data_IF_605208426527
#
_entry.id   IF_605208426527
#
_cell.length_a   1.000
_cell.length_b   1.000
_cell.length_c   1.000
_cell.angle_alpha   90.00
_cell.angle_beta   90.00
_cell.angle_gamma   90.00
#
_symmetry.space_group_name_H-M   'P 1'
#
loop_
_entity.id
_entity.type
_entity.pdbx_description
1 polymer ?
#
# COMPACT_ATOMS: atom_id res chain seq x y z
N UNK A 1 9.60 -21.34 45.55
CA UNK A 1 9.77 -20.11 44.90
C UNK A 1 8.51 -19.65 43.76
N UNK A 2 8.07 -20.83 43.47
CA UNK A 2 6.93 -20.81 42.43
C UNK A 2 5.65 -20.05 42.14
N UNK A 3 5.30 -19.69 43.96
CA UNK A 3 4.54 -18.97 44.02
C UNK A 3 4.60 -17.30 44.09
N UNK A 4 5.84 -17.13 43.91
CA UNK A 4 5.96 -15.68 43.89
C UNK A 4 6.20 -15.40 42.38
N UNK A 5 6.67 -16.24 41.54
CA UNK A 5 6.77 -15.88 39.59
C UNK A 5 5.61 -16.32 39.05
N UNK A 6 4.18 -16.83 40.14
CA UNK A 6 3.34 -17.30 39.59
C UNK A 6 2.35 -15.17 39.87
N UNK A 7 2.56 -15.05 40.96
CA UNK A 7 1.98 -13.54 41.17
C UNK A 7 3.02 -12.57 40.63
N UNK A 8 4.13 -12.30 39.90
CA UNK A 8 4.67 -11.83 39.47
C UNK A 8 4.23 -11.61 37.58
N UNK A 9 4.36 -12.58 37.46
CA UNK A 9 3.33 -12.98 35.93
C UNK A 9 1.81 -12.59 36.04
N UNK A 10 1.45 -13.24 37.01
CA UNK A 10 0.20 -12.06 36.89
C UNK A 10 -0.54 -11.23 37.37
N UNK A 11 0.65 -10.08 38.30
CA UNK A 11 0.72 -8.49 37.91
C UNK A 11 1.20 -8.11 36.65
N UNK A 12 2.34 -8.73 36.31
CA UNK A 12 2.61 -8.56 34.53
C UNK A 12 1.42 -8.27 33.82
N UNK A 13 0.70 -9.34 33.39
CA UNK A 13 -0.25 -9.74 32.83
C UNK A 13 -1.37 -8.59 32.91
N UNK A 14 -1.53 -8.22 34.77
CA UNK A 14 -2.54 -6.71 34.57
C UNK A 14 -2.13 -5.78 34.11
N UNK A 15 -1.32 -5.25 34.54
CA UNK A 15 -0.44 -4.38 34.02
C UNK A 15 -0.47 -4.28 32.57
N UNK A 16 0.16 -5.28 31.82
CA UNK A 16 -0.19 -5.08 30.34
C UNK A 16 -1.62 -5.36 29.69
N UNK A 17 -2.93 -5.61 30.63
CA UNK A 17 -3.85 -5.25 30.02
C UNK A 17 -4.42 -3.54 30.48
N UNK A 18 -3.97 -3.22 31.38
CA UNK A 18 -4.29 -2.24 31.48
C UNK A 18 -3.30 -1.22 30.59
N UNK A 19 -2.33 -0.78 30.18
CA UNK A 19 -1.82 -0.51 28.75
C UNK A 19 -2.41 -1.01 28.12
N UNK A 20 -3.06 -1.86 27.27
CA UNK A 20 -3.78 -2.10 26.18
C UNK A 20 -5.25 -1.20 26.23
N UNK A 21 -5.67 -1.16 27.65
CA UNK A 21 -7.13 -0.46 27.74
C UNK A 21 -7.02 1.15 27.61
N UNK A 22 -5.79 1.34 28.11
CA UNK A 22 -5.06 2.76 27.60
C UNK A 22 -4.93 3.05 26.21
N UNK A 23 -4.29 2.57 25.60
CA UNK A 23 -4.06 2.54 23.86
C UNK A 23 -5.26 2.19 23.38
N UNK A 24 -6.58 1.78 23.71
CA UNK A 24 -7.87 1.54 23.09
C UNK A 24 -8.38 2.75 23.27
N UNK A 25 -8.50 2.85 24.49
CA UNK A 25 -9.02 4.52 25.38
C UNK A 25 -8.60 5.73 24.75
N UNK A 26 -7.04 5.19 24.08
CA UNK A 26 -6.65 6.95 23.53
C UNK A 26 -6.90 6.70 21.99
N UNK A 27 -6.68 5.94 21.28
CA UNK A 27 -7.38 5.43 19.84
C UNK A 27 -9.14 5.52 19.40
N UNK A 28 -9.77 5.34 20.95
CA UNK A 28 -11.18 5.83 20.56
C UNK A 28 -11.22 7.15 21.26
N UNK A 29 -10.38 8.40 21.55
CA UNK A 29 -10.42 9.29 21.93
C UNK A 29 -10.15 10.31 21.00
N UNK A 30 -9.29 9.78 19.80
CA UNK A 30 -8.39 10.33 18.39
C UNK A 30 -9.38 10.04 17.45
N UNK A 31 -10.86 9.59 17.66
CA UNK A 31 -11.79 9.80 16.53
C UNK A 31 -11.13 9.14 15.23
N UNK A 32 -10.16 8.30 15.25
CA UNK A 32 -9.53 7.32 13.93
C UNK A 32 -10.14 6.39 13.83
N UNK A 33 -10.76 5.86 14.67
CA UNK A 33 -11.08 4.32 14.86
C UNK A 33 -12.02 3.73 13.63
N UNK A 34 -12.08 4.04 12.69
CA UNK A 34 -13.13 3.58 11.22
C UNK A 34 -12.20 2.74 10.53
N UNK A 35 -10.94 3.60 10.06
CA UNK A 35 -10.35 2.69 9.26
C UNK A 35 -8.95 1.91 8.99
N UNK A 36 -8.07 1.91 10.16
CA UNK A 36 -7.16 1.27 10.47
C UNK A 36 -7.22 0.58 11.81
N UNK A 37 -8.28 1.07 12.53
CA UNK A 37 -7.48 0.85 14.32
C UNK A 37 -8.15 -0.87 14.55
N UNK A 38 -8.48 -1.50 13.45
CA UNK A 38 -9.34 -2.70 13.88
C UNK A 38 -8.08 -4.19 13.60
N UNK A 39 -7.41 -4.36 11.94
CA UNK A 39 -6.43 -4.89 11.70
C UNK A 39 -5.31 -4.76 12.36
N UNK A 40 -5.21 -3.44 12.34
CA UNK A 40 -3.43 -3.31 12.92
C UNK A 40 -3.56 -3.76 14.60
N UNK A 41 -4.58 -3.51 15.38
CA UNK A 41 -4.72 -4.24 16.74
C UNK A 41 -4.38 -5.91 16.73
N UNK A 42 -5.18 -6.72 15.71
CA UNK A 42 -5.43 -8.14 15.87
C UNK A 42 -3.64 -8.57 15.38
N UNK A 43 -3.33 -7.86 14.31
CA UNK A 43 -1.83 -8.25 13.82
C UNK A 43 -0.91 -8.00 15.26
N UNK A 44 -1.17 -7.73 15.77
CA UNK A 44 -0.28 -6.52 17.39
C UNK A 44 -0.55 -7.99 18.11
N UNK A 45 -1.29 -8.34 18.44
CA UNK A 45 -2.21 -9.49 19.50
C UNK A 45 -1.77 -10.48 19.08
N UNK A 46 -2.04 -10.96 17.56
CA UNK A 46 -1.06 -11.98 17.37
C UNK A 46 0.19 -12.29 17.44
N UNK A 47 0.97 -10.97 16.83
CA UNK A 47 2.65 -11.11 17.29
C UNK A 47 2.78 -11.20 18.65
N UNK A 48 2.26 -10.84 19.42
CA UNK A 48 2.36 -11.03 21.00
C UNK A 48 1.82 -12.50 21.42
N UNK A 49 1.28 -12.90 20.98
CA UNK A 49 0.54 -14.20 21.44
C UNK A 49 1.10 -14.65 21.18
N UNK A 50 2.21 -14.90 20.01
CA UNK A 50 3.49 -15.49 19.21
C UNK A 50 4.40 -15.47 20.22
N UNK A 51 4.70 -14.47 21.05
CA UNK A 51 5.78 -14.19 21.71
C UNK A 51 5.17 -14.86 22.65
N UNK A 52 4.77 -14.96 23.86
CA UNK A 52 4.22 -15.21 24.92
C UNK A 52 4.11 -16.97 24.94
N UNK A 53 3.68 -17.02 23.85
CA UNK A 53 3.51 -18.85 23.62
C UNK A 53 4.74 -19.52 23.49
N UNK A 54 6.19 -18.56 22.72
CA UNK A 54 6.95 -19.06 21.99
C UNK A 54 8.19 -19.25 23.17
N UNK A 55 8.02 -18.34 23.98
CA UNK A 55 8.79 -18.62 25.70
C UNK A 55 8.96 -19.88 26.68
N UNK A 56 8.24 -21.18 26.26
CA UNK A 56 8.07 -22.30 26.43
C UNK A 56 8.17 -23.26 25.67
N UNK A 57 9.43 -23.95 26.53
CA UNK A 57 10.61 -24.87 25.53
C UNK A 57 11.04 -24.64 24.14
N UNK A 58 12.38 -23.78 24.48
CA UNK A 58 13.50 -24.52 23.70
C UNK A 58 14.87 -23.27 24.47
N UNK A 59 15.93 -24.37 25.05
CA UNK A 59 17.35 -23.92 25.11
C UNK A 59 18.03 -23.50 23.47
N UNK A 60 17.14 -22.67 22.75
CA UNK A 60 17.75 -21.85 21.59
C UNK A 60 17.98 -20.64 21.61
N UNK A 61 18.89 -19.98 21.51
CA UNK A 61 19.56 -18.86 21.56
C UNK A 61 18.87 -17.85 20.33
N UNK A 62 18.43 -18.72 19.32
CA UNK A 62 18.03 -17.70 18.07
C UNK A 62 16.11 -17.46 19.11
N UNK A 63 15.37 -18.08 19.70
CA UNK A 63 14.35 -17.47 20.28
C UNK A 63 14.84 -16.62 21.17
N UNK A 64 15.77 -16.16 22.20
CA UNK A 64 16.27 -15.53 22.64
C UNK A 64 16.51 -13.88 22.12
N UNK A 65 17.53 -14.53 20.97
CA UNK A 65 17.75 -13.28 19.81
C UNK A 65 16.24 -12.72 19.28
N UNK A 66 15.10 -13.82 18.75
CA UNK A 66 14.19 -12.74 19.04
C UNK A 66 13.10 -12.17 19.77
N UNK A 67 13.66 -12.74 21.20
CA UNK A 67 12.71 -11.82 21.98
C UNK A 67 13.34 -10.59 22.50
N UNK A 68 14.55 -10.62 22.64
CA UNK A 68 15.54 -9.39 22.33
C UNK A 68 15.15 -7.95 21.40
N UNK A 69 15.18 -9.14 20.28
CA UNK A 69 15.10 -7.96 19.18
C UNK A 69 13.43 -7.50 18.75
N UNK A 70 12.51 -8.44 19.17
CA UNK A 70 11.17 -7.62 20.03
C UNK A 70 10.89 -6.80 20.99
N UNK A 71 11.82 -6.84 21.76
CA UNK A 71 11.63 -6.10 22.86
C UNK A 71 12.51 -4.64 22.56
N UNK A 72 13.83 -4.72 22.01
CA UNK A 72 13.94 -3.32 21.10
C UNK A 72 13.08 -2.65 20.59
N UNK A 73 12.42 -3.15 19.36
CA UNK A 73 11.47 -2.86 18.57
C UNK A 73 9.84 -1.95 19.54
N UNK A 74 9.55 -3.45 20.14
CA UNK A 74 8.37 -2.66 21.51
C UNK A 74 8.94 -1.14 21.85
N UNK A 75 10.21 -0.93 22.48
CA UNK A 75 11.14 0.06 22.78
C UNK A 75 10.58 1.26 22.49
N UNK A 76 11.42 0.57 20.92
CA UNK A 76 11.38 1.85 19.80
C UNK A 76 10.03 2.57 20.02
N UNK A 77 8.59 1.75 19.40
CA UNK A 77 7.82 2.19 19.37
C UNK A 77 7.11 2.91 20.83
N UNK A 78 7.02 2.15 22.07
CA UNK A 78 6.96 3.32 23.06
C UNK A 78 7.58 4.26 22.95
N UNK A 79 9.16 4.89 22.62
CA UNK A 79 9.67 5.99 22.24
C UNK A 79 9.15 6.81 21.47
N UNK A 80 8.35 6.04 20.30
CA UNK A 80 7.67 6.85 18.61
C UNK A 80 6.63 7.25 19.57
N UNK A 81 5.43 6.18 20.49
CA UNK A 81 4.24 7.37 20.90
C UNK A 81 4.54 7.98 21.85
N UNK A 82 5.37 7.94 22.93
CA UNK A 82 5.61 9.06 23.50
C UNK A 82 6.18 10.05 22.99
N UNK A 83 7.24 10.67 21.85
CA UNK A 83 7.10 11.41 21.34
C UNK A 83 6.15 12.15 20.22
N UNK A 84 5.13 10.97 19.62
CA UNK A 84 4.28 11.62 18.91
C UNK A 84 3.16 12.59 20.30
N UNK A 85 3.01 11.91 21.41
CA UNK A 85 2.66 12.57 22.67
C UNK A 85 3.02 13.89 22.85
N UNK A 86 4.34 14.02 23.12
CA UNK A 86 5.36 15.51 23.43
C UNK A 86 4.95 16.19 22.00
N UNK A 87 4.52 15.77 21.05
CA UNK A 87 4.44 16.84 19.73
C UNK A 87 2.99 16.99 19.98
N UNK A 88 1.92 16.68 20.48
CA UNK A 88 0.54 17.16 20.93
C UNK A 88 0.30 17.64 22.31
N UNK A 89 1.01 17.51 23.24
CA UNK A 89 0.24 18.13 23.81
C UNK A 89 0.82 18.81 24.84
N UNK A 90 2.37 19.24 24.21
CA UNK A 90 2.92 21.02 24.87
C UNK A 90 3.56 20.77 26.44
N UNK A 91 3.07 20.03 27.32
CA UNK A 91 3.26 20.14 28.62
C UNK A 91 4.46 19.50 29.17
N UNK A 92 5.12 20.25 29.88
CA UNK A 92 6.57 20.57 30.25
C UNK A 92 7.86 18.99 29.91
N UNK A 93 8.58 19.76 28.91
CA UNK A 93 9.61 18.21 28.25
C UNK A 93 10.38 17.31 29.68
N UNK A 94 10.41 18.83 30.79
CA UNK A 94 11.41 18.74 31.48
C UNK A 94 11.26 17.18 32.39
N UNK A 95 9.95 16.75 32.83
CA UNK A 95 9.35 15.68 33.57
C UNK A 95 9.58 14.57 33.13
N UNK A 96 9.18 14.50 31.52
CA UNK A 96 9.38 13.11 30.72
C UNK A 96 10.62 12.84 30.71
N UNK A 97 11.38 13.37 30.40
CA UNK A 97 13.21 13.39 30.24
C UNK A 97 13.58 12.69 31.28
N UNK A 98 13.38 13.44 32.38
CA UNK A 98 13.41 12.45 33.89
C UNK A 98 13.62 10.69 33.72
N UNK A 99 11.63 10.76 33.34
CA UNK A 99 11.71 9.47 33.83
C UNK A 99 12.11 8.27 32.62
N UNK A 100 12.29 8.82 31.23
CA UNK A 100 13.44 8.42 30.33
C UNK A 100 14.95 8.01 30.92
N UNK A 101 15.32 9.18 31.50
CA UNK A 101 16.55 9.17 32.00
C UNK A 101 16.69 8.11 33.07
N UNK A 102 15.96 8.17 33.94
CA UNK A 102 15.72 7.61 35.36
C UNK A 102 15.54 5.35 34.30
N UNK A 103 14.98 5.11 33.81
CA UNK A 103 14.82 4.06 32.63
C UNK A 103 15.48 3.08 31.99
N UNK A 104 16.41 4.46 31.62
CA UNK A 104 17.95 3.83 30.53
C UNK A 104 19.07 3.66 31.80
N UNK A 105 18.77 4.12 33.01
CA UNK A 105 20.02 4.28 34.14
C UNK A 105 19.54 3.04 34.93
N UNK A 106 18.58 2.23 34.96
CA UNK A 106 17.88 1.24 35.20
C UNK A 106 18.30 -0.11 34.86
N UNK A 107 18.14 0.18 33.34
CA UNK A 107 18.45 -1.40 32.46
C UNK A 107 20.24 -1.34 32.58
N UNK A 108 20.86 -0.04 32.48
CA UNK A 108 22.56 0.14 32.40
C UNK A 108 22.84 -0.80 33.82
N UNK A 109 22.89 -0.35 35.21
CA UNK A 109 22.69 -1.28 36.32
C UNK A 109 22.81 -2.49 36.92
N UNK A 110 21.58 -2.71 35.93
CA UNK A 110 21.36 -4.48 35.35
C UNK A 110 22.57 -5.16 35.13
N UNK A 111 23.37 -4.16 34.27
CA UNK A 111 24.69 -5.08 32.98
C UNK A 111 25.67 -5.17 33.97
N UNK A 112 26.14 -4.41 34.92
CA UNK A 112 27.41 -4.55 35.91
C UNK A 112 27.23 -5.40 36.72
N UNK A 113 27.55 -6.73 36.70
CA UNK A 113 27.97 -7.38 37.77
C UNK A 113 28.93 -8.84 37.27
N UNK A 114 29.84 -8.41 37.32
CA UNK A 114 31.18 -9.41 37.36
C UNK A 114 32.81 -8.14 37.43
N UNK A 115 33.53 -8.78 38.62
CA UNK A 115 34.41 -8.16 38.61
C UNK A 115 35.70 -8.44 38.23
N UNK A 116 36.65 -7.72 37.59
CA UNK A 116 38.20 -7.98 37.01
C UNK A 116 39.08 -7.55 38.04
N UNK A 117 40.01 -8.37 38.34
CA UNK A 117 41.01 -7.86 38.99
C UNK A 117 42.54 -7.71 38.68
N UNK A 118 43.23 -6.98 38.26
CA UNK A 118 44.83 -6.30 38.15
C UNK A 118 45.91 -6.36 38.98
N UNK A 119 46.46 -7.51 38.39
CA UNK A 119 48.08 -7.00 38.96
C UNK A 119 49.05 -5.85 39.86
N UNK A 120 49.93 -5.68 40.64
CA UNK A 120 51.28 -5.65 40.45
C UNK A 120 52.16 -5.77 41.70
N UNK A 121 52.90 -5.69 41.39
CA UNK A 121 54.21 -6.13 42.10
C UNK A 121 55.02 -4.69 42.69
N UNK A 122 55.71 -4.94 44.23
CA UNK A 122 56.54 -4.28 44.02
C UNK A 122 57.72 -4.09 45.12
N UNK A 123 58.60 -3.42 44.39
CA UNK A 123 60.40 -2.81 44.74
C UNK A 123 60.56 -3.33 46.67
N UNK A 124 62.60 -3.22 46.56
CA UNK A 124 63.21 -3.15 47.59
C UNK A 124 63.79 -2.17 47.52
N UNK A 125 64.44 -1.59 48.80
CA UNK A 125 64.89 -0.34 48.79
C UNK A 125 66.36 -0.17 49.56
N UNK A 126 67.77 0.77 49.12
CA UNK A 126 68.40 1.64 50.35
C UNK A 126 69.80 0.45 50.54
N UNK A 127 70.34 0.33 51.34
CA UNK A 127 71.63 1.64 52.10
C UNK A 127 72.81 1.85 51.45
N UNK A 128 73.48 2.24 52.17
CA UNK A 128 73.75 4.00 51.89
C UNK A 128 74.92 4.82 52.44
N UNK A 129 75.77 5.65 51.99
CA UNK A 129 76.97 6.72 52.52
C UNK A 129 78.27 6.11 51.96
N UNK A 130 79.64 6.74 52.42
CA UNK A 130 79.69 8.74 52.31
C UNK A 130 81.11 8.74 52.39
N UNK A 131 81.73 9.67 51.13
CA UNK A 131 82.99 10.30 51.30
C UNK A 131 83.09 11.66 50.84
N UNK A 132 83.56 12.63 51.08
CA UNK A 132 84.41 13.78 50.54
C UNK A 132 85.21 14.06 51.11
N UNK A 133 86.46 14.35 51.23
CA UNK A 133 86.83 15.02 50.12
C UNK A 133 88.31 15.40 49.28
N UNK A 134 87.77 14.91 47.69
CA UNK A 134 88.68 14.89 46.93
C UNK A 134 88.18 14.67 45.47
N UNK A 135 86.71 15.08 45.34
CA UNK A 135 85.99 14.29 44.44
C UNK A 135 85.31 16.05 43.52
N UNK A 136 85.75 17.20 43.72
CA UNK A 136 84.65 17.85 43.53
C UNK A 136 84.95 18.56 42.13
N UNK A 137 86.05 18.45 41.39
CA UNK A 137 86.28 18.75 39.71
C UNK A 137 85.54 17.50 38.89
N UNK A 138 86.18 16.57 39.29
CA UNK A 138 85.90 15.21 38.31
C UNK A 138 84.19 15.14 38.61
N UNK A 139 83.72 15.17 39.74
CA UNK A 139 81.94 14.95 39.84
C UNK A 139 81.20 16.41 39.53
N UNK A 140 81.84 16.90 39.53
CA UNK A 140 81.27 18.16 38.41
C UNK A 140 81.32 18.24 37.07
N UNK A 141 82.30 17.75 36.36
CA UNK A 141 82.33 17.37 34.66
C UNK A 141 81.54 15.81 34.81
N UNK A 142 81.43 15.11 35.37
CA UNK A 142 80.32 13.90 35.35
C UNK A 142 79.21 14.42 35.43
N UNK A 143 78.40 15.66 36.55
CA UNK A 143 77.38 16.27 36.73
C UNK A 143 77.00 17.10 35.14
N UNK A 144 77.84 17.82 35.14
CA UNK A 144 78.06 18.71 33.84
C UNK A 144 77.78 17.88 32.34
N UNK A 145 78.33 16.44 32.17
CA UNK A 145 78.03 15.34 31.62
C UNK A 145 76.57 14.78 31.30
N UNK A 146 75.84 14.16 32.53
CA UNK A 146 74.74 13.92 33.11
C UNK A 146 73.57 15.09 33.04
N UNK A 147 73.94 15.91 33.11
CA UNK A 147 72.83 17.10 32.94
C UNK A 147 72.75 17.09 30.97
N UNK A 148 74.04 17.46 30.41
CA UNK A 148 73.84 17.33 28.92
C UNK A 148 73.30 15.81 27.91
N UNK A 149 73.47 14.90 28.56
CA UNK A 149 73.24 13.43 28.38
C UNK A 149 71.57 13.30 28.73
N UNK A 150 71.31 13.81 29.80
CA UNK A 150 69.57 14.01 30.08
C UNK A 150 69.11 15.21 29.64
N UNK A 151 69.37 15.99 29.05
CA UNK A 151 69.24 17.23 27.92
C UNK A 151 68.70 16.48 26.67
N UNK A 152 69.76 16.05 26.08
CA UNK A 152 69.89 15.14 24.81
C UNK A 152 68.32 14.17 24.66
N UNK A 153 68.75 13.31 26.05
CA UNK A 153 67.62 12.02 26.20
C UNK A 153 66.13 12.68 26.34
N UNK A 154 66.26 13.68 26.73
CA UNK A 154 64.90 14.81 27.21
C UNK A 154 64.07 15.28 25.66
N UNK A 155 65.13 15.60 25.07
CA UNK A 155 65.18 16.08 23.56
C UNK A 155 64.73 15.22 22.30
N UNK A 156 65.20 14.25 22.30
CA UNK A 156 65.14 12.80 21.63
C UNK A 156 63.41 11.66 22.04
N UNK A 157 63.13 12.02 23.59
CA UNK A 157 62.21 12.01 23.80
C UNK A 157 60.61 12.55 23.88
N UNK A 158 61.13 13.85 23.44
CA UNK A 158 60.00 15.20 23.10
C UNK A 158 59.76 14.64 21.44
N UNK A 159 60.89 14.57 21.22
CA UNK A 159 60.72 14.23 19.31
C UNK A 159 60.17 13.20 18.95
N UNK A 160 60.23 11.93 19.84
CA UNK A 160 59.79 11.47 19.69
C UNK A 160 57.83 11.66 19.88
N UNK A 161 57.81 11.49 20.92
CA UNK A 161 56.72 11.80 21.21
C UNK A 161 55.92 12.96 20.09
N UNK A 162 56.26 13.83 19.54
CA UNK A 162 55.67 14.79 18.39
C UNK A 162 55.47 13.83 16.85
N UNK A 163 56.43 13.13 16.71
CA UNK A 163 56.39 12.27 15.63
C UNK A 163 55.09 10.75 15.88
N UNK A 164 55.28 10.67 17.84
CA UNK A 164 54.22 9.47 18.01
C UNK A 164 52.78 10.67 17.68
N UNK A 165 52.75 11.64 18.00
CA UNK A 165 51.57 12.15 17.56
C UNK A 165 51.03 12.46 16.28
N UNK A 166 52.10 12.98 15.62
CA UNK A 166 51.74 13.16 14.33
C UNK A 166 51.05 12.13 13.30
N UNK A 167 52.04 10.62 13.88
CA UNK A 167 51.10 9.37 13.28
C UNK A 167 49.75 9.50 13.55
N UNK A 168 49.46 9.64 14.77
CA UNK A 168 48.31 9.29 15.22
C UNK A 168 47.15 10.72 14.58
N UNK A 169 47.97 11.40 14.41
CA UNK A 169 46.85 12.77 13.48
C UNK A 169 46.59 12.24 11.75
N UNK A 170 47.46 11.40 10.99
CA UNK A 170 47.79 10.82 9.61
C UNK A 170 46.66 9.67 10.08
N UNK A 171 46.80 8.77 10.86
CA UNK A 171 45.80 7.79 11.14
C UNK A 171 44.35 8.49 11.19
N UNK A 172 44.45 9.41 12.46
CA UNK A 172 42.75 9.55 12.16
C UNK A 172 42.29 10.39 10.96
N UNK A 173 43.54 11.50 10.21
CA UNK A 173 42.78 11.68 8.92
C UNK A 173 42.83 11.09 7.87
N UNK A 174 43.17 9.59 8.14
CA UNK A 174 42.98 8.51 7.04
C UNK A 174 41.43 7.73 7.29
N UNK A 175 41.38 7.39 8.42
CA UNK A 175 40.28 7.35 9.17
C UNK A 175 38.96 7.80 8.85
N UNK A 176 39.11 9.07 9.36
CA UNK A 176 38.00 10.45 8.38
C UNK A 176 37.73 10.14 6.96
N UNK A 177 39.14 10.43 5.91
CA UNK A 177 38.60 10.00 5.08
C UNK A 177 38.01 9.03 4.38
N UNK A 178 38.76 7.47 4.89
CA UNK A 178 37.51 6.45 4.82
C UNK A 178 35.78 6.79 5.03
N UNK A 179 35.89 7.08 6.19
CA UNK A 179 34.50 6.63 6.36
C UNK A 179 33.61 7.95 5.75
N UNK A 180 34.42 9.17 4.88
CA UNK A 180 33.77 10.41 4.04
C UNK A 180 33.53 9.51 3.03
N UNK A 181 34.47 8.73 2.37
CA UNK A 181 34.82 7.56 0.97
C UNK A 181 33.29 6.61 1.33
N UNK A 182 33.55 6.17 2.48
CA UNK A 182 31.97 4.93 2.76
C UNK A 182 30.80 6.18 2.56
N UNK A 183 30.10 7.17 3.32
CA UNK A 183 28.93 7.77 3.53
C UNK A 183 28.65 8.33 1.58
N UNK A 184 30.12 8.82 1.01
CA UNK A 184 29.56 8.81 -0.41
C UNK A 184 29.53 7.56 -1.37
N UNK A 185 30.02 6.57 -0.95
CA UNK A 185 29.61 5.10 -1.27
C UNK A 185 27.91 4.48 -1.47
N UNK A 186 27.66 4.64 -0.28
CA UNK A 186 26.32 4.93 0.45
C UNK A 186 25.02 5.83 0.05
N UNK A 187 25.27 6.58 -0.26
CA UNK A 187 25.22 7.86 -0.99
C UNK A 187 24.50 7.91 -2.81
N UNK A 188 25.88 6.95 -2.78
CA UNK A 188 26.24 7.18 -4.56
C UNK A 188 24.47 5.98 -4.68
N UNK A 189 24.79 4.68 -3.73
CA UNK A 189 23.87 3.28 -3.88
C UNK A 189 22.80 3.67 -3.54
N UNK A 190 22.21 4.70 -2.86
CA UNK A 190 20.92 5.22 -2.57
C UNK A 190 20.35 6.09 -3.51
N UNK A 191 21.10 7.05 -4.54
CA UNK A 191 20.57 7.97 -5.56
C UNK A 191 20.35 6.89 -6.82
N UNK A 192 20.99 5.78 -6.93
CA UNK A 192 21.37 4.16 -7.53
C UNK A 192 19.52 3.75 -7.65
N UNK A 193 19.52 3.57 -6.65
CA UNK A 193 18.22 3.08 -6.27
C UNK A 193 16.89 3.42 -6.16
N UNK A 194 17.11 4.56 -5.59
CA UNK A 194 15.73 5.57 -6.19
C UNK A 194 15.59 6.44 -7.38
N UNK A 195 16.82 5.92 -8.48
CA UNK A 195 16.74 6.03 -10.18
C UNK A 195 16.18 4.53 -10.45
N UNK A 196 16.12 4.05 -10.00
CA UNK A 196 15.93 2.30 -10.18
C UNK A 196 14.32 2.26 -10.00
N UNK A 197 13.66 2.66 -8.89
CA UNK A 197 12.19 2.92 -8.37
C UNK A 197 11.73 4.10 -9.00
N UNK A 198 12.15 5.27 -9.45
CA UNK A 198 11.84 5.65 -9.95
C UNK A 198 11.56 5.11 -11.86
N UNK A 199 12.39 4.83 -12.38
CA UNK A 199 12.31 4.20 -13.78
C UNK A 199 11.38 2.73 -13.51
N UNK A 200 11.15 2.18 -13.03
CA UNK A 200 10.17 0.96 -12.60
C UNK A 200 8.63 1.51 -12.45
N UNK A 201 8.46 2.61 -11.74
CA UNK A 201 7.71 3.53 -11.66
C UNK A 201 6.99 4.13 -13.06
N UNK A 202 7.62 4.62 -13.52
CA UNK A 202 7.76 5.17 -15.20
C UNK A 202 7.19 4.23 -15.61
N UNK A 203 7.68 2.98 -16.00
CA UNK A 203 7.27 1.83 -16.85
C UNK A 203 5.87 1.69 -16.57
N UNK A 204 5.82 1.01 -15.22
CA UNK A 204 4.23 0.76 -14.75
C UNK A 204 3.40 2.08 -15.19
N UNK A 205 3.47 3.26 -14.77
CA UNK A 205 2.26 4.22 -15.52
C UNK A 205 2.34 4.22 -17.06
N UNK A 206 3.56 4.23 -17.85
CA UNK A 206 3.23 3.68 -19.16
C UNK A 206 2.34 2.55 -19.40
N UNK A 207 2.51 1.19 -18.84
CA UNK A 207 1.55 0.56 -18.92
C UNK A 207 0.40 0.08 -18.78
N UNK A 208 -0.05 1.34 -17.25
CA UNK A 208 -1.12 1.37 -17.15
C UNK A 208 -2.18 2.49 -17.97
N UNK A 209 -1.45 3.94 -18.08
CA UNK A 209 -1.32 4.33 -19.78
C UNK A 209 -2.09 3.47 -20.88
N UNK A 210 -1.50 2.72 -21.35
CA UNK A 210 -1.49 1.61 -22.24
C UNK A 210 -2.59 0.74 -22.48
N UNK A 211 -2.75 0.38 -20.98
CA UNK A 211 -3.90 -0.49 -20.92
C UNK A 211 -5.58 0.31 -21.15
N UNK A 212 -5.66 1.42 -20.22
CA UNK A 212 -5.76 2.28 -20.07
C UNK A 212 -7.07 2.51 -21.54
N UNK A 213 -6.03 3.34 -22.51
CA UNK A 213 -6.07 3.37 -23.92
C UNK A 213 -6.34 2.31 -24.96
N UNK A 214 -6.08 1.41 -24.50
CA UNK A 214 -6.55 0.20 -25.14
C UNK A 214 -8.33 -0.47 -24.91
N UNK A 215 -8.16 0.07 -23.73
CA UNK A 215 -9.62 -0.47 -22.62
C UNK A 215 -10.32 0.32 -23.45
N UNK A 216 -10.29 1.73 -23.65
CA UNK A 216 -10.97 2.85 -24.34
C UNK A 216 -11.13 2.77 -25.80
N UNK A 217 -10.21 2.41 -26.59
CA UNK A 217 -10.85 1.66 -27.45
C UNK A 217 -11.83 0.69 -28.31
N UNK A 218 -11.38 -0.47 -26.87
CA UNK A 218 -12.33 -1.22 -27.39
C UNK A 218 -13.60 -1.23 -26.69
N UNK A 219 -14.01 -0.17 -25.37
CA UNK A 219 -14.85 0.34 -25.29
C UNK A 219 -16.15 1.19 -26.43
N UNK A 220 -14.87 1.93 -27.27
CA UNK A 220 -15.16 3.23 -28.46
C UNK A 220 -16.13 2.20 -29.15
N UNK A 221 -15.10 1.32 -29.39
CA UNK A 221 -15.71 0.11 -31.01
C UNK A 221 -16.68 -1.05 -30.34
N UNK A 222 -16.80 -1.10 -28.98
CA UNK A 222 -18.02 -1.95 -28.95
C UNK A 222 -19.15 -0.95 -28.92
N UNK A 223 -19.48 0.20 -28.56
CA UNK A 223 -20.35 1.10 -28.30
C UNK A 223 -20.61 1.73 -29.73
N UNK A 224 -19.69 1.45 -30.77
CA UNK A 224 -19.73 2.05 -32.77
C UNK A 224 -20.21 0.72 -33.06
N UNK A 225 -20.21 -0.60 -32.97
CA UNK A 225 -21.11 -1.71 -33.25
C UNK A 225 -22.62 -2.34 -32.73
N UNK A 226 -22.83 -2.08 -31.69
CA UNK A 226 -24.35 -1.83 -30.61
C UNK A 226 -25.14 -0.33 -31.17
N UNK A 227 -24.60 0.68 -31.41
CA UNK A 227 -25.02 1.60 -32.47
C UNK A 227 -25.40 1.21 -33.63
N UNK A 228 -24.49 0.24 -34.23
CA UNK A 228 -24.88 0.44 -36.02
C UNK A 228 -26.16 -1.11 -35.81
N UNK A 229 -25.41 -1.87 -34.74
CA UNK A 229 -26.77 -3.10 -34.79
C UNK A 229 -28.27 -2.64 -34.61
N UNK A 230 -28.20 -1.68 -33.50
CA UNK A 230 -29.29 -0.43 -33.22
C UNK A 230 -30.05 -0.14 -34.39
N UNK A 231 -29.23 0.79 -34.77
CA UNK A 231 -29.74 1.21 -36.30
C UNK A 231 -30.39 0.37 -37.57
N UNK A 232 -29.41 -0.86 -37.53
CA UNK A 232 -29.86 -2.29 -38.47
C UNK A 232 -31.21 -2.56 -38.18
N UNK A 233 -31.39 -2.80 -36.62
CA UNK A 233 -32.23 -3.05 -36.20
C UNK A 233 -33.90 -2.59 -36.36
N UNK A 234 -33.50 -0.73 -35.79
CA UNK A 234 -34.71 -0.16 -36.75
C UNK A 234 -35.16 0.74 -37.53
N UNK A 235 -33.77 0.16 -39.04
CA UNK A 235 -34.32 -0.04 -40.37
C UNK A 235 -34.83 -0.93 -40.68
N UNK A 236 -34.83 -2.27 -39.94
CA UNK A 236 -35.67 -3.41 -40.56
C UNK A 236 -37.33 -3.21 -39.92
N UNK A 237 -37.20 -3.00 -38.77
CA UNK A 237 -38.59 -2.53 -37.95
C UNK A 237 -39.15 -1.82 -38.92
N UNK A 238 -38.66 -0.55 -39.43
CA UNK A 238 -39.66 0.03 -39.96
C UNK A 238 -40.08 0.22 -41.39
N UNK A 239 -38.75 -1.33 -41.82
CA UNK A 239 -39.04 -1.74 -43.10
C UNK A 239 -40.24 -2.65 -43.01
N UNK A 240 -40.54 -3.14 -41.83
CA UNK A 240 -41.60 -4.52 -41.41
C UNK A 240 -43.14 -3.19 -41.60
N UNK A 241 -43.21 -2.19 -40.72
CA UNK A 241 -44.29 -1.63 -40.44
C UNK A 241 -44.51 -0.72 -41.73
N UNK A 242 -43.89 -0.61 -42.70
CA UNK A 242 -44.59 0.06 -44.01
C UNK A 242 -44.80 -1.30 -45.02
N UNK A 243 -44.05 -2.16 -44.89
CA UNK A 243 -45.07 -3.61 -45.50
C UNK A 243 -46.44 -3.80 -45.12
N UNK A 244 -46.44 -3.66 -43.81
CA UNK A 244 -47.87 -3.82 -43.53
C UNK A 244 -48.62 -3.03 -43.67
N UNK A 245 -48.16 -2.03 -43.78
CA UNK A 245 -49.09 -0.38 -43.99
C UNK A 245 -49.88 -0.65 -45.12
N UNK A 246 -48.41 -1.46 -46.36
CA UNK A 246 -48.66 -1.53 -47.52
C UNK A 246 -49.98 -2.46 -47.99
N UNK A 247 -49.95 -3.60 -47.15
CA UNK A 247 -50.70 -4.69 -47.25
C UNK A 247 -52.40 -3.92 -46.88
N UNK A 248 -52.46 -3.67 -46.16
CA UNK A 248 -53.61 -2.85 -45.13
C UNK A 248 -53.83 -1.79 -46.22
N UNK A 249 -53.68 -1.13 -47.05
CA UNK A 249 -53.84 -0.45 -48.08
C UNK A 249 -54.55 -1.22 -49.20
N UNK A 250 -53.57 -2.38 -49.46
CA UNK A 250 -54.47 -3.39 -50.51
C UNK A 250 -55.75 -4.37 -50.07
N UNK A 251 -55.66 -4.40 -48.85
CA UNK A 251 -57.45 -4.83 -48.40
C UNK A 251 -58.69 -3.81 -48.44
N UNK A 252 -57.78 -2.66 -48.69
CA UNK A 252 -59.32 -1.65 -48.46
C UNK A 252 -60.01 -0.74 -49.48
N UNK A 253 -59.01 -1.31 -50.92
CA UNK A 253 -60.10 -1.27 -51.77
C UNK A 253 -61.44 -2.06 -51.77
N UNK A 254 -62.54 -1.20 -51.77
CA UNK A 254 -63.87 -2.29 -52.10
C UNK A 254 -63.56 -2.79 -53.69
N UNK A 255 -64.25 -3.94 -53.59
CA UNK A 255 -63.85 -4.51 -55.04
C UNK A 255 -65.46 -3.48 -55.55
N UNK A 256 -65.65 -2.53 -56.05
CA UNK A 256 -66.38 -1.35 -56.71
C UNK A 256 -67.01 -2.13 -58.24
N UNK A 257 -67.40 -3.31 -57.91
CA UNK A 257 -67.94 -4.04 -59.23
C UNK A 257 -69.03 -3.13 -59.67
N UNK A 258 -68.38 -2.70 -60.84
CA UNK A 258 -69.24 -1.88 -61.58
C UNK A 258 -71.08 -1.83 -62.10
N UNK A 259 -71.71 -2.20 -60.95
CA UNK A 259 -73.22 -2.49 -60.98
C UNK A 259 -73.64 -0.97 -61.49
N UNK A 260 -73.42 -0.55 -62.53
CA UNK A 260 -74.12 0.21 -63.17
C UNK A 260 -75.52 -0.71 -63.97
N UNK A 261 -76.62 -0.34 -62.77
CA UNK A 261 -78.16 -1.09 -62.87
C UNK A 261 -78.83 -1.20 -64.89
N UNK A 262 -78.17 -2.67 -65.29
CA UNK A 262 -78.08 -2.51 -66.62
C UNK A 262 -79.83 -2.62 -66.73
N UNK A 263 -80.70 -1.62 -67.17
CA UNK A 263 -82.07 -1.13 -67.57
C UNK A 263 -82.31 -1.86 -68.34
N UNK A 264 -83.08 -3.10 -68.60
CA UNK A 264 -83.72 -3.57 -69.58
C UNK A 264 -85.23 -3.36 -69.65
N UNK A 265 -86.10 -2.78 -71.45
CA UNK A 265 -86.69 -2.51 -71.37
C UNK A 265 -87.53 -4.10 -71.75
N UNK A 266 -87.10 -5.11 -72.10
CA UNK A 266 -88.03 -6.37 -72.07
C UNK A 266 -87.07 -7.00 -71.83
N UNK A 267 -87.19 -8.65 -71.99
CA UNK A 267 -86.96 -9.86 -71.94
C UNK A 267 -86.18 -9.92 -73.47
N UNK A 268 -86.20 -9.25 -74.43
CA UNK A 268 -85.70 -9.55 -75.94
C UNK A 268 -84.43 -8.72 -75.66
N UNK A 269 -84.34 -7.56 -74.70
CA UNK A 269 -83.06 -7.11 -74.58
C UNK A 269 -82.40 -7.48 -73.61
N UNK A 270 -82.88 -8.54 -72.92
CA UNK A 270 -82.29 -9.11 -72.22
C UNK A 270 -81.46 -10.42 -72.75
N UNK A 271 -81.83 -11.15 -73.86
CA UNK A 271 -81.89 -12.62 -74.65
C UNK A 271 -80.57 -11.95 -75.70
N UNK A 272 -80.83 -10.65 -76.22
CA UNK A 272 -80.01 -10.13 -76.87
C UNK A 272 -78.55 -9.78 -76.50
N UNK A 273 -78.74 -9.32 -75.39
CA UNK A 273 -77.60 -8.95 -74.40
C UNK A 273 -76.60 -10.28 -73.84
N UNK A 274 -77.23 -11.63 -74.12
CA UNK A 274 -76.36 -12.31 -73.64
C UNK A 274 -76.77 -12.75 -72.09
N UNK A 275 -77.57 -12.05 -71.55
CA UNK A 275 -77.59 -12.05 -70.19
C UNK A 275 -79.37 -12.63 -69.39
N UNK A 276 -79.70 -13.93 -70.05
CA UNK A 276 -81.06 -14.64 -69.83
C UNK A 276 -80.50 -15.83 -69.23
N UNK A 277 -81.03 -16.66 -68.07
CA UNK A 277 -81.70 -15.43 -67.42
C UNK A 277 -81.35 -14.55 -66.05
N UNK A 278 -81.92 -13.82 -65.82
CA UNK A 278 -81.38 -13.20 -65.44
C UNK A 278 -81.88 -13.16 -63.39
N UNK A 279 -81.78 -13.53 -61.90
CA UNK A 279 -81.69 -13.97 -61.10
C UNK A 279 -81.72 -12.73 -60.42
N UNK A 280 -83.43 -13.00 -59.37
CA UNK A 280 -82.85 -11.77 -58.46
C UNK A 280 -82.35 -11.35 -57.61
N UNK A 281 -81.82 -10.31 -57.91
CA UNK A 281 -80.55 -9.73 -56.86
C UNK A 281 -79.20 -9.33 -58.27
N UNK A 282 -79.78 -9.70 -59.49
CA UNK A 282 -78.32 -9.61 -60.32
C UNK A 282 -78.46 -8.22 -60.89
N UNK A 283 -77.46 -7.57 -61.64
CA UNK A 283 -77.37 -6.37 -62.24
C UNK A 283 -78.56 -5.99 -63.37
N UNK A 284 -79.75 -5.33 -63.17
CA UNK A 284 -81.12 -5.60 -64.45
C UNK A 284 -82.06 -6.66 -64.13
N UNK A 285 -81.58 -6.95 -63.08
CA UNK A 285 -82.89 -8.02 -62.83
C UNK A 285 -84.46 -6.70 -62.34
N UNK A 286 -85.40 -6.78 -62.54
CA UNK A 286 -86.42 -5.62 -62.39
C UNK A 286 -87.61 -7.23 -62.68
N UNK A 287 -88.41 -6.72 -61.52
CA UNK A 287 -89.86 -7.43 -61.55
C UNK A 287 -90.91 -7.16 -62.81
N UNK A 288 -90.48 -6.17 -63.74
CA UNK A 288 -91.57 -6.06 -64.94
C UNK A 288 -90.68 -7.19 -65.83
N UNK A 289 -89.80 -7.87 -65.87
CA UNK A 289 -89.20 -8.75 -66.49
C UNK A 289 -89.61 -10.36 -66.06
N UNK A 290 -89.92 -9.86 -64.68
CA UNK A 290 -90.69 -11.64 -63.95
C UNK A 290 -92.10 -11.60 -64.05
N UNK A 291 -92.56 -12.56 -65.14
CA UNK A 291 -93.99 -12.10 -65.30
C UNK A 291 -94.73 -13.22 -63.93
N UNK A 292 -94.14 -14.10 -63.73
CA UNK A 292 -94.34 -15.49 -62.81
C UNK A 292 -94.27 -14.92 -61.37
N UNK A 293 -92.82 -14.24 -61.36
CA UNK A 293 -92.78 -13.60 -59.67
C UNK A 293 -91.64 -14.92 -58.98
N UNK A 294 -91.20 -15.84 -59.93
CA UNK A 294 -90.64 -16.58 -59.09
C UNK A 294 -89.30 -16.36 -58.40
N UNK A 295 -88.29 -15.65 -59.78
CA UNK A 295 -86.99 -14.95 -58.85
C UNK A 295 -86.47 -15.01 -59.79
N UNK A 296 -86.31 -15.69 -61.50
CA UNK A 296 -85.82 -15.76 -62.42
C UNK A 296 -86.54 -15.22 -63.93
N UNK A 297 -86.00 -13.76 -63.94
CA UNK A 297 -86.83 -13.14 -65.20
C UNK A 297 -86.09 -13.65 -66.46
N UNK A 298 -87.53 -13.98 -67.48
CA UNK A 298 -86.84 -14.35 -68.95
C UNK A 298 -86.30 -15.30 -69.11
N UNK A 299 -86.56 -16.55 -68.21
CA UNK A 299 -86.17 -17.93 -68.81
C UNK A 299 -86.79 -18.82 -69.93
N UNK A 300 -87.55 -18.31 -70.64
CA UNK A 300 -88.37 -18.52 -72.04
C UNK A 300 -88.33 -17.34 -72.96
#
# INVERSE_FOLDING_TARGET
>A
MEVLSNIGAALFFIAFILLILCIISFFKKNGKAKQYGRPTVILFMISIILIVTGTTTSEHPVIEFFAILSFILFIFFLVLAILSVIKKTGVAKKQFIITAVLFVIFVALLGISAPSSEKTTATSTKVASNNEEQKNSEQKKELEKKEADEKTQKQEDEKRLAEEQARKQEDEKRLAEEQARKQQDEKRQADEQARKQEDEKRLADEQARKQQEEQKRQADEQARKQQEEQKRQADEQARKQQEEQKVQQTQTQPASGNTSSAYYKNCAAVRAAGKAPLHKGQPGYSSHLDRDGDGIACEK
#
